data_IF_225250028733
#
_entry.id   IF_225250028733
#
_cell.length_a   1.000
_cell.length_b   1.000
_cell.length_c   1.000
_cell.angle_alpha   90.00
_cell.angle_beta   90.00
_cell.angle_gamma   90.00
#
_symmetry.space_group_name_H-M   'P 1'
#
loop_
_entity.id
_entity.type
_entity.pdbx_description
1 polymer ?
#
# COMPACT_ATOMS: atom_id res chain seq x y z
N UNK A 1 -17.77 7.62 1.68
CA UNK A 1 -16.22 6.96 1.11
C UNK A 1 -16.36 5.73 1.80
N UNK A 2 -15.35 4.39 0.76
CA UNK A 2 -14.86 3.55 0.95
C UNK A 2 -14.23 3.39 2.28
N UNK A 3 -13.90 2.48 3.03
CA UNK A 3 -13.17 2.31 4.52
C UNK A 3 -11.63 2.51 3.74
N UNK A 4 -11.30 1.50 3.01
CA UNK A 4 -10.30 1.74 2.20
C UNK A 4 -9.36 2.92 1.91
N UNK A 5 -10.23 4.21 1.18
CA UNK A 5 -9.79 5.35 1.36
C UNK A 5 -9.07 6.05 2.46
N UNK A 6 -10.15 5.74 3.85
CA UNK A 6 -9.70 6.20 4.52
C UNK A 6 -8.52 5.54 5.18
N UNK A 7 -7.90 4.30 4.34
CA UNK A 7 -7.00 3.62 5.54
C UNK A 7 -5.87 3.99 4.44
N UNK A 8 -5.97 4.53 3.52
CA UNK A 8 -4.54 4.78 2.37
C UNK A 8 -4.06 6.35 3.55
N UNK A 9 -4.96 7.05 3.78
CA UNK A 9 -4.65 8.24 4.42
C UNK A 9 -3.81 8.31 5.27
N UNK A 10 -4.02 7.01 6.12
CA UNK A 10 -3.38 6.71 7.12
C UNK A 10 -1.98 6.13 7.06
N UNK A 11 -1.97 5.62 6.02
CA UNK A 11 -1.02 5.18 5.73
C UNK A 11 0.68 5.69 4.92
N UNK A 12 -0.69 6.66 4.50
CA UNK A 12 0.57 8.36 3.92
C UNK A 12 0.88 8.91 4.84
N UNK A 13 0.50 8.71 6.45
CA UNK A 13 0.85 9.51 7.46
C UNK A 13 1.83 8.84 8.01
N UNK A 14 1.97 7.61 7.73
CA UNK A 14 2.80 6.43 8.53
C UNK A 14 4.21 6.21 7.28
N UNK A 15 4.10 6.77 6.00
CA UNK A 15 5.31 6.78 5.03
C UNK A 15 5.78 7.94 4.88
N UNK A 16 5.13 9.12 5.32
CA UNK A 16 5.75 10.50 5.25
C UNK A 16 5.72 10.86 3.37
N UNK A 17 4.51 10.36 3.30
CA UNK A 17 4.55 10.55 1.57
C UNK A 17 2.97 9.77 1.19
N UNK A 18 2.53 10.23 -0.47
CA UNK A 18 1.72 10.16 -0.77
C UNK A 18 1.46 8.40 -1.36
N UNK A 19 0.49 8.05 -1.71
CA UNK A 19 0.35 6.89 -2.59
C UNK A 19 -0.34 7.19 -3.79
N UNK A 20 0.65 6.22 -4.90
CA UNK A 20 -0.30 6.37 -6.35
C UNK A 20 -1.49 5.44 -6.43
N UNK A 21 -2.51 5.40 -6.72
CA UNK A 21 -3.01 4.53 -7.27
C UNK A 21 -2.19 3.54 -8.64
N UNK A 22 -2.14 2.12 -8.54
CA UNK A 22 -1.62 1.53 -9.45
C UNK A 22 -2.50 0.50 -10.53
N UNK A 23 -2.61 0.97 -11.60
CA UNK A 23 -3.65 0.14 -12.54
C UNK A 23 -3.49 -1.04 -12.93
N UNK A 24 -1.82 -1.47 -13.12
CA UNK A 24 -1.14 -2.66 -13.90
C UNK A 24 -1.36 -3.77 -13.35
N UNK A 25 -0.91 -5.00 -13.80
CA UNK A 25 -1.22 -6.13 -13.37
C UNK A 25 -0.69 -6.68 -12.48
N UNK A 26 0.82 -6.08 -12.18
CA UNK A 26 1.74 -6.76 -11.25
C UNK A 26 2.04 -5.85 -10.32
N UNK A 27 2.17 -5.71 -8.78
CA UNK A 27 2.64 -4.22 -8.09
C UNK A 27 3.92 -4.52 -8.08
N UNK A 28 4.60 -5.71 -8.74
CA UNK A 28 6.16 -5.68 -8.52
C UNK A 28 6.93 -5.40 -9.69
N UNK A 29 6.15 -4.43 -10.90
CA UNK A 29 6.65 -4.27 -12.07
C UNK A 29 7.28 -3.28 -12.10
N UNK A 30 8.74 -3.15 -12.11
CA UNK A 30 9.14 -1.75 -11.92
C UNK A 30 10.00 -1.24 -10.63
N UNK A 31 9.83 0.14 -10.77
CA UNK A 31 10.63 1.30 -9.98
C UNK A 31 9.85 2.21 -9.10
N UNK A 32 7.92 1.29 -9.04
CA UNK A 32 7.03 1.90 -8.29
C UNK A 32 6.76 1.37 -7.37
N UNK A 33 7.46 2.20 -6.41
CA UNK A 33 7.53 2.54 -4.68
C UNK A 33 6.01 3.16 -4.49
N UNK A 34 5.48 3.16 -3.35
CA UNK A 34 4.72 3.83 -2.68
C UNK A 34 3.19 3.89 -3.45
N UNK A 35 2.98 2.76 -3.71
CA UNK A 35 1.63 2.52 -4.67
C UNK A 35 0.63 1.56 -4.43
N UNK A 36 -0.46 1.67 -4.21
CA UNK A 36 -1.19 0.69 -3.51
C UNK A 36 -2.66 -0.07 -5.39
N UNK A 37 -3.03 -1.08 -5.13
CA UNK A 37 -4.13 -1.61 -6.16
C UNK A 37 -5.55 -1.57 -5.61
N UNK A 38 -6.37 -1.46 -5.98
CA UNK A 38 -7.86 -1.48 -5.67
C UNK A 38 -8.49 -2.96 -6.30
N UNK A 39 -9.24 -3.65 -5.99
CA UNK A 39 -10.30 -4.61 -6.53
C UNK A 39 -11.11 -3.67 -7.55
N UNK A 40 -12.39 -4.21 -7.95
CA UNK A 40 -13.72 -3.54 -8.24
C UNK A 40 -14.88 -3.38 -7.19
N UNK A 41 -14.36 -3.42 -5.97
CA UNK A 41 -15.37 -3.11 -4.69
C UNK A 41 -14.70 -1.63 -4.53
N UNK A 42 -13.08 -1.25 -4.68
CA UNK A 42 -12.61 -0.80 -4.20
C UNK A 42 -12.04 -0.73 -2.80
N UNK A 43 -11.49 -2.19 -2.53
CA UNK A 43 -10.65 -2.57 -1.78
C UNK A 43 -9.04 -2.64 -2.08
N UNK A 44 -8.10 -2.02 -1.19
CA UNK A 44 -6.98 -2.06 -1.56
C UNK A 44 -6.86 -3.94 -1.41
N UNK A 45 -6.17 -3.90 -2.48
CA UNK A 45 -5.75 -5.84 -2.62
C UNK A 45 -4.16 -6.02 -2.97
N UNK A 46 -3.51 -4.70 -3.11
CA UNK A 46 -2.22 -4.55 -2.99
C UNK A 46 -1.66 -3.46 -2.96
N UNK A 47 -0.44 -3.63 -2.28
CA UNK A 47 0.40 -2.45 -1.93
C UNK A 47 1.63 -2.26 -1.73
N UNK A 48 2.27 -1.56 -2.15
CA UNK A 48 4.21 -1.88 -2.51
C UNK A 48 4.48 -0.35 -1.94
N UNK A 49 5.45 -0.52 -0.42
CA UNK A 49 6.22 0.39 0.17
C UNK A 49 7.22 0.15 -0.11
N UNK A 50 7.91 -0.74 -1.07
CA UNK A 50 9.37 -0.93 -0.91
C UNK A 50 10.14 0.82 -0.73
N UNK A 51 11.18 0.79 0.01
CA UNK A 51 12.24 1.69 0.58
C UNK A 51 11.16 2.88 1.16
N UNK A 52 9.81 2.38 1.95
CA UNK A 52 9.45 3.64 2.41
C UNK A 52 9.65 4.13 3.82
N UNK A 53 11.05 3.32 3.96
CA UNK A 53 11.29 3.98 5.58
C UNK A 53 10.62 3.24 6.45
N UNK A 54 9.98 2.24 6.79
CA UNK A 54 8.66 1.84 7.82
C UNK A 54 10.04 1.50 9.25
N UNK A 55 8.87 1.96 9.82
CA UNK A 55 8.99 1.87 11.35
C UNK A 55 8.60 0.93 12.14
N UNK A 56 7.07 0.94 11.41
CA UNK A 56 6.13 -0.57 11.91
C UNK A 56 5.21 -1.31 10.64
N UNK A 57 4.48 -2.04 10.89
CA UNK A 57 3.73 -2.69 9.78
C UNK A 57 1.90 -2.64 10.36
N UNK A 58 2.08 -1.92 11.76
CA UNK A 58 0.51 -2.57 12.30
C UNK A 58 -0.27 -1.91 11.27
N UNK A 59 -0.27 -0.96 10.48
CA UNK A 59 -1.35 -0.48 9.79
C UNK A 59 -2.07 -1.58 8.50
N UNK A 60 -1.55 -2.67 8.99
CA UNK A 60 -1.91 -3.72 7.33
C UNK A 60 -2.52 -4.31 7.78
N UNK A 61 -3.26 -4.29 9.56
CA UNK A 61 -4.05 -5.14 10.18
C UNK A 61 -5.55 -4.42 9.74
N UNK A 62 -5.60 -3.36 9.04
CA UNK A 62 -6.54 -2.26 9.02
C UNK A 62 -7.04 -2.67 7.14
N UNK A 63 -6.43 -3.46 6.67
CA UNK A 63 -6.15 -4.21 5.01
C UNK A 63 -6.56 -5.31 5.10
N UNK A 64 -7.89 -6.07 4.86
CA UNK A 64 -8.21 -7.50 4.95
C UNK A 64 -8.62 -7.98 4.05
N UNK A 65 -8.57 -6.95 2.73
CA UNK A 65 -8.50 -7.85 1.56
C UNK A 65 -6.91 -7.99 0.95
N UNK A 66 -6.08 -7.10 1.44
CA UNK A 66 -4.64 -7.43 0.99
C UNK A 66 -4.52 -9.29 0.45
N UNK A 67 -4.06 -8.82 -0.37
CA UNK A 67 -3.11 -10.14 -1.46
C UNK A 67 -1.58 -10.39 -1.84
N UNK A 68 -1.66 -8.62 -2.05
CA UNK A 68 0.15 -8.42 -2.50
C UNK A 68 0.81 -7.44 -1.52
N UNK A 69 1.75 -7.64 -1.45
CA UNK A 69 2.49 -6.66 -0.31
C UNK A 69 3.92 -6.84 -0.76
N UNK A 70 4.30 -5.58 -0.79
CA UNK A 70 5.93 -5.65 -1.31
C UNK A 70 6.66 -4.80 0.15
N UNK A 71 7.30 -5.19 0.64
CA UNK A 71 8.12 -4.68 1.78
C UNK A 71 9.79 -4.28 1.64
N UNK A 72 10.07 -4.83 0.34
CA UNK A 72 11.54 -4.64 0.14
C UNK A 72 12.59 -3.45 0.54
N UNK A 73 13.36 -3.86 1.01
CA UNK A 73 14.59 -2.47 0.92
C UNK A 73 13.73 -1.83 2.38
N UNK A 74 13.00 -1.82 3.25
CA UNK A 74 12.39 -1.60 4.51
C UNK A 74 13.56 -1.97 5.75
N UNK A 75 13.49 -1.59 6.84
CA UNK A 75 14.48 -1.40 7.92
C UNK A 75 13.76 -2.29 9.35
N UNK A 76 12.07 -2.98 8.80
CA UNK A 76 11.91 -3.35 9.65
C UNK A 76 11.58 -4.88 10.34
#
# INVERSE_FOLDING_TARGET
MSKDLENITIIEQKIGRKLRQYDGNSLFDGDDRATYRLDKNQNIVGLNLCACDLSSILFLELLPNLTQLDLSRDKI
#
